data_IF_362854706260
#
_entry.id   IF_362854706260
#
_cell.length_a   1.000
_cell.length_b   1.000
_cell.length_c   1.000
_cell.angle_alpha   90.00
_cell.angle_beta   90.00
_cell.angle_gamma   90.00
#
_symmetry.space_group_name_H-M   'P 1'
#
loop_
_entity.id
_entity.type
_entity.pdbx_description
1 polymer ?
#
# COMPACT_ATOMS: atom_id res chain seq x y z
N UNK A 1 -10.32 11.08 -19.23
CA UNK A 1 -9.51 11.33 -18.16
C UNK A 1 -8.96 9.65 -17.95
N UNK A 2 -7.91 9.50 -17.78
CA UNK A 2 -6.65 8.20 -18.12
C UNK A 2 -7.76 7.48 -16.48
N UNK A 3 -8.21 6.16 -16.54
CA UNK A 3 -8.50 5.71 -15.62
C UNK A 3 -8.58 4.14 -15.84
N UNK A 4 -8.42 3.29 -14.56
CA UNK A 4 -7.70 1.99 -14.54
C UNK A 4 -9.13 1.05 -13.84
N UNK A 5 -9.69 0.16 -14.27
CA UNK A 5 -10.65 -0.30 -13.39
C UNK A 5 -10.42 -2.17 -13.26
N UNK A 6 -10.59 -2.44 -12.09
CA UNK A 6 -10.41 -4.09 -12.10
C UNK A 6 -11.69 -4.67 -11.54
N UNK A 7 -12.03 -5.79 -12.06
CA UNK A 7 -13.05 -6.49 -11.36
C UNK A 7 -12.25 -7.84 -11.34
N UNK A 8 -13.09 -8.88 -10.42
CA UNK A 8 -13.11 -10.25 -10.58
C UNK A 8 -14.22 -10.96 -11.76
N UNK A 9 -13.79 -11.26 -12.61
CA UNK A 9 -14.65 -12.01 -13.85
C UNK A 9 -14.78 -13.52 -13.56
N UNK A 10 -16.13 -14.17 -13.69
CA UNK A 10 -16.11 -15.46 -13.96
C UNK A 10 -15.21 -16.47 -15.30
N UNK A 11 -14.50 -17.80 -15.18
CA UNK A 11 -14.30 -17.92 -16.69
C UNK A 11 -14.70 -18.39 -17.76
N UNK A 12 -16.29 -17.86 -17.88
CA UNK A 12 -17.35 -18.05 -18.83
C UNK A 12 -16.92 -16.27 -19.47
N UNK A 13 -16.61 -15.54 -18.67
CA UNK A 13 -16.67 -14.11 -19.11
C UNK A 13 -15.24 -13.69 -19.85
N UNK A 14 -14.26 -14.65 -18.79
CA UNK A 14 -12.91 -14.42 -19.60
C UNK A 14 -13.21 -15.27 -20.84
N UNK A 15 -14.07 -15.99 -21.36
CA UNK A 15 -13.94 -16.80 -22.71
C UNK A 15 -14.40 -15.97 -23.57
N UNK A 16 -15.60 -14.97 -23.17
CA UNK A 16 -16.13 -14.56 -23.86
C UNK A 16 -15.34 -13.02 -24.43
N UNK A 17 -14.64 -12.76 -23.68
CA UNK A 17 -14.05 -11.22 -23.48
C UNK A 17 -12.42 -11.87 -24.55
N UNK A 18 -12.15 -12.97 -24.78
CA UNK A 18 -11.21 -13.29 -25.09
C UNK A 18 -11.44 -13.88 -27.09
N UNK A 19 -12.72 -14.54 -26.68
CA UNK A 19 -13.44 -14.23 -28.22
C UNK A 19 -13.63 -12.96 -29.02
N UNK A 20 -14.25 -12.17 -28.09
CA UNK A 20 -14.91 -10.68 -28.80
C UNK A 20 -13.41 -9.94 -28.64
N UNK A 21 -12.39 -10.17 -27.81
CA UNK A 21 -11.04 -9.10 -28.19
C UNK A 21 -10.10 -9.65 -29.49
N UNK A 22 -10.22 -10.91 -30.00
CA UNK A 22 -9.43 -11.72 -30.32
C UNK A 22 -8.87 -11.14 -31.77
N UNK A 23 -8.91 -10.07 -32.09
CA UNK A 23 -8.96 -9.82 -33.40
C UNK A 23 -8.10 -8.17 -32.95
N UNK A 24 -8.26 -7.60 -32.11
CA UNK A 24 -7.70 -6.66 -31.43
C UNK A 24 -6.53 -7.17 -30.28
N UNK A 25 -5.81 -8.44 -30.24
CA UNK A 25 -5.08 -9.18 -29.39
C UNK A 25 -3.57 -9.02 -29.32
N UNK A 26 -3.44 -8.18 -28.56
CA UNK A 26 -1.56 -7.53 -28.54
C UNK A 26 -0.27 -8.65 -28.49
N UNK A 27 0.55 -8.89 -29.13
CA UNK A 27 1.63 -10.19 -29.24
C UNK A 27 2.35 -10.32 -28.04
N UNK A 28 2.62 -8.99 -26.96
CA UNK A 28 2.82 -9.40 -25.74
C UNK A 28 2.08 -8.61 -24.66
N UNK A 29 2.33 -10.08 -23.68
CA UNK A 29 1.00 -9.82 -22.62
C UNK A 29 1.82 -9.74 -21.39
N UNK A 30 1.70 -8.55 -20.35
CA UNK A 30 2.43 -8.42 -18.55
C UNK A 30 2.45 -9.94 -18.04
N UNK A 31 3.68 -10.29 -17.22
CA UNK A 31 3.62 -10.98 -16.52
C UNK A 31 2.43 -11.00 -15.69
N UNK A 32 2.28 -12.72 -15.57
CA UNK A 32 0.80 -13.51 -15.35
C UNK A 32 -0.28 -12.97 -15.69
N UNK A 33 -0.64 -12.36 -16.73
CA UNK A 33 -1.52 -12.10 -18.43
C UNK A 33 -1.77 -13.32 -19.01
N UNK A 34 -3.10 -13.60 -19.09
CA UNK A 34 -3.29 -15.13 -19.68
C UNK A 34 -3.66 -13.98 -21.33
N UNK A 35 -4.18 -13.29 -21.41
CA UNK A 35 -4.40 -12.14 -22.81
C UNK A 35 -4.38 -10.79 -22.66
N UNK A 36 -3.81 -10.03 -23.60
CA UNK A 36 -4.29 -8.61 -23.55
C UNK A 36 -4.56 -8.35 -24.82
N UNK A 37 -5.35 -6.83 -25.14
CA UNK A 37 -6.05 -6.58 -26.49
C UNK A 37 -6.13 -5.04 -26.25
N UNK A 38 -6.08 -4.59 -27.18
CA UNK A 38 -6.56 -2.83 -27.06
C UNK A 38 -7.15 -2.61 -28.11
N UNK A 39 -8.46 -2.36 -27.46
CA UNK A 39 -9.55 -1.87 -28.46
C UNK A 39 -9.66 0.07 -28.29
N UNK A 40 -9.88 0.67 -29.19
CA UNK A 40 -9.35 2.07 -29.32
C UNK A 40 -8.40 2.77 -28.33
N UNK A 41 -9.26 3.35 -27.35
CA UNK A 41 -8.37 4.01 -26.43
C UNK A 41 -7.98 3.22 -24.69
N UNK A 42 -8.88 2.33 -24.77
CA UNK A 42 -8.81 1.12 -23.63
C UNK A 42 -7.83 -0.51 -23.97
N UNK A 43 -6.87 -0.35 -23.20
CA UNK A 43 -6.36 -1.36 -22.87
C UNK A 43 -7.21 -2.56 -22.16
N UNK A 44 -7.13 -3.80 -22.78
CA UNK A 44 -8.01 -4.65 -21.51
C UNK A 44 -6.76 -5.51 -21.31
N UNK A 45 -7.10 -6.36 -19.98
CA UNK A 45 -5.57 -7.52 -19.81
C UNK A 45 -6.75 -8.23 -18.73
N UNK A 46 -6.44 -9.43 -19.34
CA UNK A 46 -7.19 -10.92 -18.25
C UNK A 46 -5.77 -11.26 -17.79
N UNK A 47 -6.27 -11.55 -16.32
CA UNK A 47 -5.01 -12.50 -15.53
C UNK A 47 -5.52 -13.80 -15.31
N UNK A 48 -4.34 -14.66 -15.05
CA UNK A 48 -4.86 -16.05 -14.21
C UNK A 48 -5.67 -16.11 -13.23
N UNK A 49 -5.28 -14.91 -12.13
CA UNK A 49 -6.14 -14.58 -11.06
C UNK A 49 -8.03 -14.65 -11.40
N UNK A 50 -8.20 -14.63 -12.44
CA UNK A 50 -9.35 -13.85 -13.48
C UNK A 50 -9.62 -12.74 -12.82
N UNK A 51 -8.75 -11.98 -12.66
CA UNK A 51 -8.97 -10.48 -12.54
C UNK A 51 -9.13 -9.87 -14.05
N UNK A 52 -10.13 -8.94 -13.86
CA UNK A 52 -9.83 -8.04 -15.66
C UNK A 52 -9.35 -6.63 -15.27
N UNK A 53 -8.50 -6.20 -16.27
CA UNK A 53 -8.13 -4.71 -16.20
C UNK A 53 -8.71 -4.09 -17.19
N UNK A 54 -9.22 -2.84 -17.31
CA UNK A 54 -9.52 -1.71 -18.23
C UNK A 54 -8.73 -0.44 -17.80
N UNK A 55 -7.79 -0.30 -18.95
CA UNK A 55 -6.98 0.76 -18.82
C UNK A 55 -6.92 1.64 -19.86
N UNK A 56 -7.95 3.11 -19.78
CA UNK A 56 -7.89 4.12 -20.61
C UNK A 56 -8.63 5.33 -20.75
N UNK A 57 -9.18 5.80 -21.37
CA UNK A 57 -10.36 7.17 -21.06
C UNK A 57 -11.52 6.50 -21.14
N UNK A 58 -11.81 5.49 -22.16
CA UNK A 58 -13.06 4.98 -22.27
C UNK A 58 -13.19 3.75 -21.20
N UNK A 59 -12.32 3.35 -20.66
CA UNK A 59 -12.01 1.95 -19.77
C UNK A 59 -13.17 1.99 -19.02
N UNK A 60 -14.05 2.69 -18.20
CA UNK A 60 -15.28 2.77 -17.14
C UNK A 60 -16.38 2.52 -18.25
N UNK A 61 -16.31 2.70 -19.49
CA UNK A 61 -17.53 2.41 -20.60
C UNK A 61 -17.39 0.58 -20.77
N UNK A 62 -16.43 0.14 -21.20
CA UNK A 62 -16.17 -1.05 -21.19
C UNK A 62 -16.14 -2.09 -20.55
N UNK A 63 -15.86 -1.31 -18.93
CA UNK A 63 -15.55 -2.07 -17.67
C UNK A 63 -17.21 -1.80 -17.29
N UNK A 64 -18.55 -1.43 -17.46
CA UNK A 64 -19.78 -1.24 -17.21
C UNK A 64 -20.30 -2.27 -17.92
N UNK A 65 -20.26 -2.24 -19.42
CA UNK A 65 -20.49 -3.03 -20.67
C UNK A 65 -19.89 -4.53 -20.21
N UNK A 66 -18.88 -4.55 -19.49
CA UNK A 66 -18.52 -6.28 -19.09
C UNK A 66 -19.20 -6.75 -17.64
N UNK A 67 -19.18 -5.70 -16.40
CA UNK A 67 -19.84 -5.93 -15.47
C UNK A 67 -21.23 -6.26 -15.77
N UNK A 68 -22.12 -5.50 -17.05
CA UNK A 68 -23.25 -6.42 -17.18
C UNK A 68 -23.50 -7.44 -17.64
N UNK A 69 -22.48 -7.82 -18.25
CA UNK A 69 -22.31 -9.38 -19.11
C UNK A 69 -22.05 -10.24 -17.88
N UNK A 70 -21.46 -10.23 -17.34
CA UNK A 70 -20.98 -10.52 -16.42
C UNK A 70 -22.81 -11.05 -15.16
N UNK A 71 -23.07 -10.19 -14.84
CA UNK A 71 -24.32 -10.16 -14.03
C UNK A 71 -25.26 -11.06 -15.23
N UNK A 72 -25.65 -10.78 -16.08
CA UNK A 72 -26.16 -11.88 -16.93
C UNK A 72 -25.69 -13.35 -17.38
N UNK A 73 -24.85 -13.57 -16.66
CA UNK A 73 -24.19 -14.96 -16.98
C UNK A 73 -24.57 -15.57 -15.34
N UNK A 74 -23.94 -14.76 -14.56
CA UNK A 74 -24.10 -15.63 -12.71
C UNK A 74 -24.88 -14.88 -12.10
N UNK A 75 -25.53 -13.87 -12.33
CA UNK A 75 -26.66 -13.36 -11.29
C UNK A 75 -25.76 -12.57 -10.38
N UNK A 76 -24.52 -12.27 -10.13
CA UNK A 76 -23.45 -11.46 -9.80
C UNK A 76 -23.67 -10.10 -10.33
N UNK A 77 -23.73 -9.07 -9.40
CA UNK A 77 -23.72 -7.59 -9.84
C UNK A 77 -22.33 -7.08 -9.66
N UNK A 78 -21.52 -6.73 -10.35
CA UNK A 78 -20.04 -6.41 -9.74
C UNK A 78 -20.57 -4.80 -9.60
N UNK A 79 -19.92 -3.68 -8.68
CA UNK A 79 -19.73 -2.69 -8.53
C UNK A 79 -18.33 -1.97 -8.91
N UNK A 80 -18.41 -1.31 -10.37
CA UNK A 80 -16.98 -0.90 -10.65
C UNK A 80 -16.15 0.27 -10.17
N UNK A 81 -17.10 1.04 -9.37
CA UNK A 81 -16.83 2.21 -8.53
C UNK A 81 -16.40 1.34 -7.06
N UNK A 82 -16.05 0.00 -6.32
CA UNK A 82 -15.63 -0.42 -5.21
C UNK A 82 -14.92 0.03 -5.06
N UNK A 83 -13.26 -0.05 -5.68
CA UNK A 83 -12.51 0.31 -5.15
C UNK A 83 -11.91 1.97 -5.56
N UNK A 84 -12.98 2.54 -5.53
CA UNK A 84 -12.84 4.54 -5.50
C UNK A 84 -13.58 4.34 -4.31
N UNK A 85 -14.52 4.00 -4.11
CA UNK A 85 -15.34 4.17 -2.37
C UNK A 85 -14.31 3.64 -1.46
N UNK A 86 -13.72 2.57 -1.40
CA UNK A 86 -12.26 2.77 -0.48
C UNK A 86 -11.23 3.28 -0.70
N UNK A 87 -10.81 3.54 -1.27
CA UNK A 87 -9.79 4.71 -1.62
C UNK A 87 -10.08 5.80 -1.08
N UNK A 88 -11.82 6.35 -0.83
CA UNK A 88 -12.41 7.51 -0.36
C UNK A 88 -12.61 7.68 0.94
N UNK A 89 -13.22 6.10 1.68
CA UNK A 89 -13.51 6.18 2.83
C UNK A 89 -11.75 6.13 3.35
N UNK A 90 -10.82 5.38 3.21
CA UNK A 90 -9.90 5.72 3.71
C UNK A 90 -9.08 6.46 3.65
N UNK A 91 -9.19 7.20 2.89
CA UNK A 91 -9.00 9.00 2.52
C UNK A 91 -9.61 9.59 4.17
N UNK A 92 -11.06 9.45 4.02
CA UNK A 92 -11.50 10.41 4.70
C UNK A 92 -11.02 9.68 6.26
N UNK A 93 -10.73 8.33 6.77
CA UNK A 93 -10.26 7.96 7.74
C UNK A 93 -8.56 8.32 8.15
N UNK A 94 -8.06 8.46 7.16
CA UNK A 94 -6.45 8.99 7.16
C UNK A 94 -6.58 10.59 7.90
N UNK A 95 -7.81 11.24 7.15
CA UNK A 95 -7.86 12.59 7.50
C UNK A 95 -8.49 12.92 9.15
N UNK A 96 -9.32 11.96 9.50
CA UNK A 96 -9.52 11.95 10.97
C UNK A 96 -8.53 11.30 11.77
N UNK A 97 -7.34 10.66 11.55
CA UNK A 97 -6.49 10.32 11.91
C UNK A 97 -4.98 11.56 11.81
N UNK A 98 -5.01 12.45 11.01
CA UNK A 98 -4.11 13.34 11.04
C UNK A 98 -5.05 14.43 11.97
N UNK A 99 -5.38 14.42 12.80
CA UNK A 99 -6.18 15.58 13.68
C UNK A 99 -5.76 14.91 15.46
N UNK A 100 -5.33 13.62 15.23
CA UNK A 100 -5.05 13.25 16.29
C UNK A 100 -3.56 12.63 16.92
N UNK A 101 -3.56 13.17 18.05
CA UNK A 101 -2.24 12.85 18.98
C UNK A 101 -1.57 11.43 18.41
N UNK A 102 -1.20 10.95 17.86
CA UNK A 102 -0.43 9.73 17.62
C UNK A 102 0.79 8.96 17.67
N UNK A 103 0.83 7.87 18.47
CA UNK A 103 2.46 7.22 18.37
C UNK A 103 2.40 6.33 17.25
N UNK A 104 3.66 5.94 16.29
CA UNK A 104 3.64 5.38 15.24
C UNK A 104 5.03 4.84 15.37
N UNK A 105 5.47 3.84 14.61
CA UNK A 105 6.17 3.11 14.41
C UNK A 105 7.02 2.36 12.98
N UNK A 106 8.47 2.44 12.61
CA UNK A 106 8.27 1.81 11.52
C UNK A 106 9.50 1.47 11.21
N UNK A 107 10.16 0.99 10.37
CA UNK A 107 11.50 -0.41 10.62
C UNK A 107 12.35 -0.16 9.32
N UNK A 108 13.47 0.02 9.06
CA UNK A 108 14.64 -0.09 8.11
C UNK A 108 15.24 -0.63 8.15
N UNK A 109 15.92 -1.25 7.32
CA UNK A 109 17.15 -2.14 7.22
C UNK A 109 16.42 -3.58 6.77
N UNK A 110 15.43 -4.17 7.04
CA UNK A 110 14.57 -5.54 7.04
C UNK A 110 14.76 -6.01 5.51
N UNK A 111 14.99 -5.58 4.65
CA UNK A 111 15.17 -6.10 3.11
C UNK A 111 17.04 -5.92 2.42
N UNK A 112 17.92 -5.38 3.65
CA UNK A 112 19.41 -5.18 3.14
C UNK A 112 19.76 -6.30 3.56
N UNK A 113 20.72 -6.55 2.66
CA UNK A 113 21.88 -8.04 3.02
C UNK A 113 22.61 -7.82 4.41
N UNK A 114 22.89 -6.28 4.11
CA UNK A 114 24.38 -6.01 5.33
C UNK A 114 23.77 -5.24 6.39
N UNK A 115 24.28 -5.26 7.48
CA UNK A 115 23.24 -3.55 8.31
C UNK A 115 22.53 -4.01 9.28
N UNK A 116 22.23 -3.63 10.45
CA UNK A 116 21.47 -3.38 11.65
C UNK A 116 20.06 -3.22 10.92
N UNK A 117 19.05 -4.16 11.81
CA UNK A 117 17.22 -3.33 11.76
C UNK A 117 17.14 -2.66 12.58
N UNK A 118 16.76 -1.36 12.13
CA UNK A 118 16.09 -0.12 13.20
C UNK A 118 15.26 0.02 13.07
N UNK A 119 14.25 0.09 14.33
CA UNK A 119 13.21 0.20 14.17
C UNK A 119 12.99 1.45 15.37
N UNK A 120 11.51 3.11 14.49
CA UNK A 120 11.97 3.49 16.05
C UNK A 120 10.49 3.65 16.04
N UNK A 121 10.12 3.77 17.49
CA UNK A 121 8.76 4.14 17.07
C UNK A 121 8.68 6.12 17.68
N UNK A 122 7.59 7.04 17.33
CA UNK A 122 7.77 8.47 17.16
C UNK A 122 6.02 8.98 17.96
N UNK A 123 5.86 10.01 18.51
CA UNK A 123 4.93 10.75 19.13
C UNK A 123 4.85 12.34 18.76
N UNK A 124 3.55 12.46 18.00
CA UNK A 124 3.29 13.48 17.11
C UNK A 124 1.94 14.11 18.17
N UNK A 125 1.75 15.32 18.63
CA UNK A 125 0.84 15.73 19.24
C UNK A 125 0.39 16.76 18.21
N UNK A 126 -0.88 16.62 19.08
CA UNK A 126 -1.84 17.44 17.94
C UNK A 126 -1.16 18.83 17.55
N UNK A 127 -0.89 19.81 17.82
CA UNK A 127 -0.04 21.40 17.87
C UNK A 127 1.36 20.67 16.81
N UNK A 128 1.65 19.38 17.05
CA UNK A 128 3.38 18.84 16.30
C UNK A 128 2.83 18.83 14.24
N UNK A 129 1.50 18.62 14.13
CA UNK A 129 0.93 18.13 13.32
C UNK A 129 1.17 18.98 11.86
N UNK A 130 0.79 19.94 11.86
CA UNK A 130 1.51 21.04 11.18
C UNK A 130 2.62 21.72 11.10
N UNK A 131 3.68 21.62 12.18
CA UNK A 131 4.99 21.62 11.74
C UNK A 131 5.89 20.30 10.85
N UNK A 132 5.31 18.82 11.07
CA UNK A 132 5.45 18.07 10.56
C UNK A 132 5.04 18.34 9.05
N UNK A 133 4.08 18.29 8.74
CA UNK A 133 3.41 18.65 7.10
C UNK A 133 4.64 19.58 6.41
N UNK A 134 4.44 20.98 6.99
CA UNK A 134 5.37 22.13 6.69
C UNK A 134 6.70 21.76 6.57
N UNK A 135 7.44 20.97 7.47
CA UNK A 135 8.94 20.55 7.12
C UNK A 135 8.61 19.46 6.00
N UNK A 136 7.71 19.05 5.38
CA UNK A 136 8.04 18.35 4.04
C UNK A 136 7.73 16.53 4.58
N UNK A 137 7.41 16.29 5.79
CA UNK A 137 7.64 14.77 5.79
C UNK A 137 6.05 13.98 5.01
N UNK A 138 7.06 13.33 3.99
CA UNK A 138 6.11 12.11 3.43
C UNK A 138 6.45 11.13 3.66
N UNK A 139 5.78 10.10 3.21
CA UNK A 139 6.17 8.60 3.31
C UNK A 139 7.33 8.10 2.17
N UNK A 140 8.16 7.51 3.37
CA UNK A 140 9.73 7.11 2.52
C UNK A 140 10.04 7.19 1.70
N UNK A 141 8.99 6.49 1.41
CA UNK A 141 8.80 5.59 -0.72
C UNK A 141 9.15 7.09 -1.49
N UNK A 142 8.41 7.86 -1.24
CA UNK A 142 8.41 9.36 -1.86
C UNK A 142 9.48 10.20 -1.78
N UNK A 143 10.08 10.22 -0.58
CA UNK A 143 11.29 11.30 -0.52
C UNK A 143 12.52 10.55 -1.05
N UNK A 144 13.06 11.61 -1.18
CA UNK A 144 14.72 11.09 -1.17
C UNK A 144 15.45 11.31 -0.34
N UNK A 145 16.50 10.44 -0.56
CA UNK A 145 17.77 10.43 0.72
C UNK A 145 18.52 11.88 1.31
N UNK A 146 18.51 12.77 0.33
CA UNK A 146 19.24 13.97 0.38
C UNK A 146 18.29 15.21 1.19
N UNK A 147 16.79 14.48 1.12
CA UNK A 147 15.46 15.58 1.64
C UNK A 147 15.55 14.66 3.15
N UNK A 148 15.96 13.57 3.48
CA UNK A 148 15.44 12.60 4.65
C UNK A 148 16.70 13.60 5.36
N UNK A 149 17.86 13.08 5.18
CA UNK A 149 19.23 13.79 5.80
C UNK A 149 18.99 15.06 6.22
N UNK A 150 18.29 15.41 5.02
CA UNK A 150 18.05 17.59 5.28
C UNK A 150 17.06 17.73 6.85
N UNK A 151 16.18 16.80 6.62
CA UNK A 151 14.62 17.35 7.55
C UNK A 151 15.34 15.88 9.06
N UNK A 152 16.18 15.31 8.98
CA UNK A 152 15.75 14.31 10.01
C UNK A 152 16.49 15.10 11.30
N UNK A 153 17.51 15.57 11.28
CA UNK A 153 18.37 16.67 12.50
C UNK A 153 16.99 17.08 13.20
N UNK A 154 15.96 18.07 12.54
CA UNK A 154 15.05 18.55 13.10
C UNK A 154 13.88 17.33 13.65
N UNK A 155 13.43 16.72 13.09
CA UNK A 155 12.79 15.82 13.67
C UNK A 155 13.31 15.20 14.57
N UNK A 156 14.45 14.62 14.79
CA UNK A 156 14.95 14.32 15.92
C UNK A 156 15.01 14.93 17.04
N UNK A 157 15.20 16.55 17.16
CA UNK A 157 15.42 17.29 18.26
C UNK A 157 13.93 17.53 18.63
N UNK A 158 12.89 17.51 17.81
CA UNK A 158 11.46 18.47 17.93
C UNK A 158 10.12 17.07 18.08
N UNK A 159 10.47 16.18 18.16
CA UNK A 159 9.51 14.74 18.03
C UNK A 159 10.63 14.38 19.02
N UNK A 160 9.46 13.63 19.91
CA UNK A 160 9.57 12.61 20.95
C UNK A 160 9.56 11.39 20.24
N UNK A 161 10.65 10.91 20.41
CA UNK A 161 11.25 9.69 19.78
C UNK A 161 11.83 8.10 20.56
N UNK A 162 11.59 6.98 20.29
CA UNK A 162 12.95 5.82 21.04
C UNK A 162 12.63 5.42 19.82
N UNK A 163 13.98 4.94 19.83
CA UNK A 163 14.60 3.54 18.79
C UNK A 163 15.21 2.83 19.43
N UNK A 164 15.31 1.59 18.67
CA UNK A 164 16.10 0.21 19.00
C UNK A 164 16.76 -0.39 17.85
N UNK A 165 17.93 -0.59 17.98
CA UNK A 165 18.88 -1.04 16.75
C UNK A 165 18.86 -2.32 17.27
N UNK A 166 18.56 -3.40 16.27
CA UNK A 166 19.08 -5.01 16.48
C UNK A 166 20.18 -5.35 15.46
N UNK A 167 21.09 -5.48 16.04
CA UNK A 167 22.49 -5.96 15.59
C UNK A 167 22.17 -6.75 14.85
N UNK A 168 23.49 -7.54 13.82
CA UNK A 168 23.27 -8.84 12.98
C UNK A 168 23.44 -9.95 13.97
N UNK A 169 24.33 -9.54 15.27
CA UNK A 169 24.67 -11.09 16.05
C UNK A 169 23.63 -11.28 16.72
N UNK A 170 22.64 -10.11 17.41
CA UNK A 170 21.24 -10.89 17.90
C UNK A 170 20.22 -10.94 17.19
N UNK A 171 20.26 -10.34 15.72
CA UNK A 171 19.46 -11.19 14.94
C UNK A 171 19.60 -12.79 14.20
N UNK A 172 20.88 -13.01 14.25
CA UNK A 172 21.77 -14.36 14.34
C UNK A 172 20.94 -14.93 15.74
N UNK A 173 21.11 -14.32 16.83
CA UNK A 173 20.71 -15.13 17.95
C UNK A 173 18.94 -15.90 17.63
N UNK A 174 18.32 -14.70 17.59
CA UNK A 174 17.07 -15.14 17.46
C UNK A 174 16.44 -16.05 16.28
N UNK A 175 17.00 -15.80 14.87
CA UNK A 175 17.20 -17.09 14.01
C UNK A 175 17.76 -18.08 14.87
N UNK A 176 18.23 -18.35 15.17
CA UNK A 176 19.03 -19.86 15.78
C UNK A 176 17.86 -20.29 16.90
N UNK A 177 16.96 -19.24 17.32
CA UNK A 177 15.85 -20.03 17.89
C UNK A 177 14.81 -19.95 17.47
N UNK A 178 14.54 -20.33 16.18
CA UNK A 178 13.67 -20.40 15.34
C UNK A 178 12.72 -19.15 14.99
N UNK A 179 13.13 -18.49 15.44
CA UNK A 179 12.52 -16.39 14.95
C UNK A 179 12.40 -16.61 13.89
N UNK A 180 11.03 -16.43 13.28
CA UNK A 180 11.02 -15.65 11.60
C UNK A 180 11.00 -14.04 11.60
N UNK A 181 11.30 -13.53 10.46
CA UNK A 181 11.81 -12.08 10.47
C UNK A 181 9.92 -11.50 10.96
N UNK A 182 8.99 -12.10 10.76
CA UNK A 182 7.80 -11.34 11.34
C UNK A 182 7.43 -11.18 12.64
N UNK A 183 8.21 -12.40 13.22
CA UNK A 183 8.11 -12.53 14.92
C UNK A 183 9.09 -11.51 15.44
N UNK A 184 10.33 -11.55 14.98
CA UNK A 184 11.57 -10.75 14.98
C UNK A 184 10.70 -8.91 15.26
N UNK A 185 9.67 -8.78 13.53
CA UNK A 185 9.55 -8.06 13.32
C UNK A 185 8.59 -7.51 14.70
N UNK A 186 7.54 -7.91 15.15
CA UNK A 186 6.54 -7.41 16.02
C UNK A 186 7.33 -7.41 17.06
N UNK A 187 8.47 -8.28 17.57
CA UNK A 187 9.04 -8.11 18.72
C UNK A 187 9.43 -6.80 18.85
N UNK A 188 9.67 -6.55 18.43
CA UNK A 188 10.61 -4.86 17.88
C UNK A 188 10.16 -3.81 17.84
N UNK A 189 8.74 -3.77 17.23
CA UNK A 189 7.63 -2.73 16.90
C UNK A 189 7.28 -2.62 18.77
N UNK A 190 6.78 -3.91 19.36
CA UNK A 190 6.07 -3.97 20.65
C UNK A 190 7.14 -3.05 21.74
N UNK A 191 8.37 -3.53 21.75
CA UNK A 191 9.07 -2.97 22.10
C UNK A 191 9.36 -1.68 22.32
N UNK A 192 9.58 -0.56 21.54
CA UNK A 192 9.33 0.55 20.88
C UNK A 192 8.46 1.68 21.09
N UNK A 193 7.06 0.70 20.66
CA UNK A 193 5.73 1.07 21.52
C UNK A 193 5.51 1.24 22.86
N UNK A 194 5.82 0.33 23.33
CA UNK A 194 5.73 0.02 24.84
C UNK A 194 6.57 1.18 25.70
N UNK A 195 7.57 1.62 24.93
CA UNK A 195 8.64 2.10 25.82
C UNK A 195 7.86 4.00 25.15
N UNK A 196 7.66 3.93 24.44
CA UNK A 196 7.02 5.30 24.09
C UNK A 196 5.54 5.76 25.22
N UNK A 197 4.76 4.50 24.86
CA UNK A 197 3.71 5.10 26.12
C UNK A 197 4.03 5.31 27.14
N UNK A 198 5.16 4.60 27.83
CA UNK A 198 5.60 5.26 29.35
C UNK A 198 6.18 6.38 29.46
N UNK A 199 6.68 7.20 28.24
CA UNK A 199 6.73 8.46 27.99
C UNK A 199 6.36 9.36 27.88
N UNK A 200 4.96 8.79 26.98
CA UNK A 200 4.00 9.74 26.28
C UNK A 200 2.25 9.15 26.55
N UNK A 201 1.87 9.90 27.52
CA UNK A 201 0.54 9.79 28.04
C UNK A 201 -0.47 10.35 27.19
N UNK A 202 -0.39 10.81 26.69
CA UNK A 202 -1.40 11.81 25.64
C UNK A 202 -1.43 11.92 24.30
N UNK A 203 -1.96 10.30 24.23
CA UNK A 203 -2.03 9.86 22.66
C UNK A 203 -3.67 9.71 22.20
N UNK A 204 -3.85 9.77 21.20
CA UNK A 204 -5.58 9.22 20.83
C UNK A 204 -5.57 8.57 20.04
N UNK A 205 -4.23 7.96 19.67
CA UNK A 205 -3.83 6.69 18.99
C UNK A 205 -2.63 5.78 19.03
N UNK A 206 -2.86 4.51 18.80
CA UNK A 206 -1.24 3.79 18.36
C UNK A 206 -1.68 3.25 17.22
#
# INVERSE_FOLDING_TARGET
>A
MYMTIVFKASKKLMEKMTEYYMDTKRDKTPPYAVFQAQEADTIITLYESGKVMFQGVSADVDANMWADIEYKLTGIRIDINEPQKKKEKEKKERNILYQKATIGSDEVGTGDYFGPIVVTASYVAKDKINFVENLGVRDSKVLTDEKIKKIAPTLIKEIPHCTFILTNKDYNKYQSMGYNMNKIKAILHNKVLVEMKKRESNYDSI
#
